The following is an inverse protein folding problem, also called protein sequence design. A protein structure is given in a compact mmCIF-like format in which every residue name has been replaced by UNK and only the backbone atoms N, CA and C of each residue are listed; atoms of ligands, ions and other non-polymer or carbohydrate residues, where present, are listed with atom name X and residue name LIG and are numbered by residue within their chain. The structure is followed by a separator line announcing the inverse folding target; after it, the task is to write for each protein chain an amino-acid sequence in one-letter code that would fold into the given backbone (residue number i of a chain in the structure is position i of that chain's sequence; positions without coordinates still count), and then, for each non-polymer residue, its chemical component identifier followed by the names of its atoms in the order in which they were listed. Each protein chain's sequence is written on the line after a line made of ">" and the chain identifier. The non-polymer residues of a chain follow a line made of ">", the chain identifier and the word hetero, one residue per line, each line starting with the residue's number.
data_IF_701393019437
#
_entry.id   IF_701393019437
#
_cell.length_a   1.000
_cell.length_b   1.000
_cell.length_c   1.000
_cell.angle_alpha   90.00
_cell.angle_beta   90.00
_cell.angle_gamma   90.00
#
_symmetry.space_group_name_H-M   'P 1'
#
loop_
_entity.id
_entity.type
_entity.pdbx_description
1 polymer ?
#
# COMPACT_ATOMS: atom_id res chain seq x y z
N UNK A 1 14.75 3.70 4.57
CA UNK A 1 14.59 4.60 4.73
C UNK A 1 14.68 6.29 4.56
N UNK A 2 14.11 6.74 5.51
CA UNK A 2 14.31 8.12 5.51
C UNK A 2 14.68 8.78 6.34
N UNK A 3 14.79 7.92 7.82
CA UNK A 3 15.23 8.58 9.09
C UNK A 3 17.17 9.06 8.95
N UNK A 4 17.73 10.31 9.38
CA UNK A 4 18.76 10.85 8.88
C UNK A 4 18.74 11.63 7.73
N UNK A 5 17.62 11.46 7.20
CA UNK A 5 17.49 12.73 5.98
C UNK A 5 17.45 13.93 6.47
N UNK A 6 18.42 14.95 5.94
CA UNK A 6 18.24 16.31 5.92
C UNK A 6 18.19 17.58 4.82
N UNK A 7 17.25 18.71 4.47
CA UNK A 7 16.57 19.06 3.75
C UNK A 7 17.98 21.07 4.24
N UNK A 8 18.32 20.95 3.59
CA UNK A 8 19.18 22.23 3.87
C UNK A 8 18.36 23.43 3.53
N UNK A 9 17.37 23.16 2.51
CA UNK A 9 16.88 24.32 1.97
C UNK A 9 15.65 24.44 1.24
N UNK A 10 14.53 23.09 2.18
CA UNK A 10 13.15 23.02 1.84
C UNK A 10 12.77 22.33 3.06
N UNK A 11 11.84 22.92 2.99
CA UNK A 11 10.57 22.24 4.10
C UNK A 11 10.25 20.94 3.92
N UNK A 12 10.14 20.11 4.70
CA UNK A 12 10.12 18.59 4.24
C UNK A 12 9.01 17.80 5.22
N UNK A 13 7.89 17.32 4.69
CA UNK A 13 6.59 17.11 4.74
C UNK A 13 6.46 15.65 4.86
N UNK A 14 6.38 14.99 5.49
CA UNK A 14 6.21 12.95 5.58
C UNK A 14 5.22 12.48 6.36
N UNK A 15 4.37 11.67 5.59
CA UNK A 15 3.10 11.16 6.26
C UNK A 15 3.69 10.24 7.65
N UNK A 16 3.42 9.95 8.54
CA UNK A 16 3.59 9.11 9.69
C UNK A 16 2.61 8.12 9.14
N UNK A 17 3.31 7.01 8.10
CA UNK A 17 2.67 5.94 7.75
C UNK A 17 4.34 5.09 7.38
N UNK A 18 3.71 3.67 8.16
CA UNK A 18 4.83 2.66 7.81
C UNK A 18 5.04 2.10 6.04
N UNK A 19 3.97 2.18 5.33
CA UNK A 19 3.82 2.05 4.02
C UNK A 19 3.01 3.26 3.00
N UNK A 20 2.55 2.74 1.91
CA UNK A 20 1.74 3.05 0.69
C UNK A 20 0.38 2.61 0.98
N UNK A 21 0.18 1.94 1.38
CA UNK A 21 -0.99 1.23 1.54
C UNK A 21 -1.52 1.60 2.95
N UNK A 22 -0.77 1.33 3.83
CA UNK A 22 -1.45 2.23 5.26
C UNK A 22 -1.86 3.30 5.47
N UNK A 23 -1.45 4.11 4.24
CA UNK A 23 -2.08 5.58 3.78
C UNK A 23 -3.39 5.15 2.90
N UNK A 24 -3.46 4.57 2.48
CA UNK A 24 -4.93 4.44 1.25
C UNK A 24 -5.87 3.37 2.28
N UNK A 25 -5.53 3.25 3.43
CA UNK A 25 -6.35 3.01 4.27
C UNK A 25 -6.69 3.90 5.52
N UNK A 26 -6.35 4.61 5.87
CA UNK A 26 -6.93 5.50 6.50
C UNK A 26 -7.95 6.39 5.86
N UNK A 27 -8.92 6.44 6.67
CA UNK A 27 -9.97 7.50 6.13
C UNK A 27 -10.29 8.08 7.35
N UNK A 28 -11.15 9.30 7.11
CA UNK A 28 -11.69 10.37 8.11
C UNK A 28 -13.20 9.77 7.45
N UNK A 29 -14.08 9.71 8.70
CA UNK A 29 -15.54 9.79 8.53
C UNK A 29 -16.04 10.02 9.82
N UNK A 30 -17.29 11.01 9.32
CA UNK A 30 -17.73 11.95 10.53
C UNK A 30 -17.45 12.00 11.85
N UNK A 31 -16.10 12.53 11.48
CA UNK A 31 -15.19 13.58 12.65
C UNK A 31 -14.33 12.26 13.30
N UNK A 32 -14.22 11.12 12.86
CA UNK A 32 -13.80 9.73 13.22
C UNK A 32 -12.56 9.26 12.56
N UNK A 33 -11.54 8.97 12.81
CA UNK A 33 -10.13 8.48 12.19
C UNK A 33 -10.45 7.20 11.96
N UNK A 34 -10.39 6.58 11.22
CA UNK A 34 -10.42 5.45 10.72
C UNK A 34 -8.89 4.57 10.16
N UNK A 35 -8.61 3.98 10.76
CA UNK A 35 -7.18 3.60 10.54
C UNK A 35 -7.21 2.01 10.61
N UNK A 36 -7.18 0.99 9.06
CA UNK A 36 -7.38 -0.17 9.09
C UNK A 36 -5.86 -0.72 9.16
N UNK A 37 -5.87 -1.63 10.21
CA UNK A 37 -4.13 -2.06 9.93
C UNK A 37 -4.16 -3.04 9.01
N UNK A 38 -2.69 -3.15 7.84
CA UNK A 38 -2.43 -4.28 7.56
C UNK A 38 -2.50 -5.44 8.22
N UNK A 39 -2.92 -6.43 7.42
CA UNK A 39 -3.27 -8.08 7.93
C UNK A 39 -2.16 -9.11 7.31
N UNK A 40 -2.10 -10.15 8.20
CA UNK A 40 -0.80 -10.79 8.12
C UNK A 40 -1.53 -11.77 6.80
N UNK A 41 -1.00 -12.03 5.91
CA UNK A 41 -1.34 -13.02 4.88
C UNK A 41 -2.40 -12.56 3.47
N UNK A 42 -2.17 -10.95 3.52
CA UNK A 42 -3.24 -10.29 3.01
C UNK A 42 -2.35 -9.81 1.83
N UNK A 43 -2.54 -9.60 0.26
CA UNK A 43 -1.97 -9.21 -0.65
C UNK A 43 -3.26 -8.03 -0.92
N UNK A 44 -2.42 -7.13 -0.71
CA UNK A 44 -3.14 -5.40 -1.08
C UNK A 44 -2.59 -5.03 -2.67
N UNK A 45 -4.23 -5.00 -3.32
CA UNK A 45 -3.99 -4.11 -4.82
C UNK A 45 -4.66 -3.09 -5.07
N UNK A 46 -3.92 -2.24 -5.39
CA UNK A 46 -4.44 -0.84 -6.08
C UNK A 46 -4.37 -0.61 -7.64
N UNK A 47 -4.70 0.45 -8.20
CA UNK A 47 -4.46 1.06 -9.62
C UNK A 47 -3.00 1.08 -10.26
N UNK A 48 -2.56 1.28 -9.04
CA UNK A 48 -1.01 2.11 -9.70
C UNK A 48 -0.31 0.52 -9.64
N UNK A 49 -0.37 -0.80 -9.20
CA UNK A 49 0.27 -1.94 -9.12
C UNK A 49 0.67 -2.58 -10.39
N UNK A 50 -0.85 -2.17 -11.19
CA UNK A 50 -1.29 -3.79 -12.26
C UNK A 50 -0.41 -3.57 -13.66
N UNK A 51 0.24 -2.31 -13.70
CA UNK A 51 0.92 -2.45 -15.09
C UNK A 51 1.90 -2.57 -15.26
N UNK A 52 2.68 -3.04 -13.93
CA UNK A 52 4.15 -2.97 -13.86
C UNK A 52 4.11 -4.79 -13.81
N UNK A 53 5.40 -5.37 -15.10
CA UNK A 53 5.57 -6.61 -14.60
C UNK A 53 6.03 -7.12 -14.21
N UNK A 54 7.06 -6.20 -12.63
CA UNK A 54 7.07 -6.47 -11.31
C UNK A 54 5.89 -6.87 -10.11
N UNK A 55 4.80 -6.80 -11.14
CA UNK A 55 3.31 -6.87 -10.37
C UNK A 55 3.01 -8.76 -9.72
N UNK A 56 2.39 -8.51 -8.68
CA UNK A 56 2.24 -10.13 -8.52
C UNK A 56 1.78 -10.78 -9.40
N UNK A 57 0.20 -10.17 -10.01
CA UNK A 57 0.24 -11.09 -11.56
C UNK A 57 1.63 -10.81 -12.67
N UNK A 58 1.94 -9.98 -12.81
CA UNK A 58 3.31 -10.11 -13.80
C UNK A 58 4.18 -11.58 -13.19
N UNK A 59 4.32 -11.52 -11.89
CA UNK A 59 5.42 -12.33 -11.58
C UNK A 59 4.74 -13.62 -11.83
N UNK A 60 3.39 -14.02 -11.38
CA UNK A 60 2.71 -15.32 -11.42
C UNK A 60 2.69 -15.74 -12.99
N UNK A 61 2.49 -14.48 -14.06
CA UNK A 61 2.50 -15.13 -15.48
C UNK A 61 3.75 -15.62 -15.87
N UNK A 62 5.39 -14.65 -15.21
CA UNK A 62 6.59 -14.59 -15.63
C UNK A 62 6.78 -16.69 -14.98
N UNK A 63 6.79 -16.75 -14.26
CA UNK A 63 6.71 -18.20 -13.23
C UNK A 63 6.11 -19.19 -14.39
N UNK A 64 5.23 -19.00 -14.61
CA UNK A 64 4.09 -19.82 -15.41
C UNK A 64 4.24 -20.51 -16.84
N UNK A 65 5.15 -19.17 -17.34
CA UNK A 65 5.80 -19.46 -19.10
C UNK A 65 7.35 -20.00 -18.52
N UNK A 66 7.87 -19.78 -17.25
CA UNK A 66 9.01 -20.04 -17.56
C UNK A 66 9.59 -21.35 -16.71
N UNK A 67 8.63 -21.78 -15.95
CA UNK A 67 8.29 -22.77 -15.34
C UNK A 67 7.48 -23.90 -15.21
N UNK A 68 6.47 -23.59 -16.28
CA UNK A 68 5.46 -24.61 -16.70
C UNK A 68 4.74 -25.42 -15.83
N UNK A 69 5.06 -27.37 -15.78
CA UNK A 69 4.78 -27.89 -14.77
C UNK A 69 5.33 -27.46 -13.30
N UNK A 70 6.38 -27.23 -13.10
CA UNK A 70 6.71 -27.01 -12.10
C UNK A 70 6.27 -25.53 -10.90
N UNK A 71 5.93 -24.36 -12.25
CA UNK A 71 5.39 -22.82 -11.45
C UNK A 71 4.37 -23.28 -10.24
N UNK A 72 3.66 -24.40 -10.04
CA UNK A 72 2.18 -24.12 -8.79
C UNK A 72 3.77 -24.56 -7.70
N UNK A 73 4.43 -25.28 -7.61
CA UNK A 73 5.35 -25.28 -6.23
C UNK A 73 6.36 -24.04 -6.25
N UNK A 74 6.51 -23.50 -7.44
CA UNK A 74 7.41 -22.31 -6.93
C UNK A 74 6.09 -21.07 -6.40
N UNK A 75 4.97 -20.96 -6.92
CA UNK A 75 3.97 -19.82 -6.60
C UNK A 75 3.69 -19.84 -5.16
N UNK A 76 3.52 -21.38 -4.41
CA UNK A 76 3.39 -21.73 -3.12
C UNK A 76 4.94 -20.94 -2.60
N UNK A 77 5.71 -21.63 -2.76
CA UNK A 77 6.79 -21.48 -2.04
C UNK A 77 7.05 -19.18 -2.22
N UNK A 78 7.20 -19.04 -2.93
CA UNK A 78 7.08 -17.38 -2.76
C UNK A 78 5.73 -17.05 -1.76
N UNK A 79 4.34 -17.53 -2.18
CA UNK A 79 2.90 -16.49 -1.92
C UNK A 79 2.01 -17.53 -0.98
N UNK A 80 2.70 -18.84 -0.56
CA UNK A 80 1.88 -19.92 0.23
C UNK A 80 1.40 -18.97 1.56
N UNK A 81 2.47 -18.09 1.75
CA UNK A 81 1.50 -16.99 3.15
C UNK A 81 0.60 -16.30 2.86
N UNK A 82 -0.22 -15.88 1.76
CA UNK A 82 -0.90 -15.17 1.46
C UNK A 82 -1.95 -16.15 1.55
N UNK A 83 -3.49 -15.77 1.72
CA UNK A 83 -4.70 -16.43 1.80
C UNK A 83 -5.88 -15.53 1.36
N UNK A 84 -5.50 -13.93 1.42
CA UNK A 84 -6.56 -13.13 0.87
C UNK A 84 -6.02 -12.00 -0.26
N UNK A 85 -6.56 -11.52 -1.13
CA UNK A 85 -6.33 -10.69 -2.29
C UNK A 85 -7.27 -9.29 -1.81
N UNK A 86 -6.94 -8.21 -1.25
CA UNK A 86 -7.99 -7.43 -1.10
C UNK A 86 -7.82 -6.02 -2.12
N UNK A 87 -8.70 -6.17 -2.79
CA UNK A 87 -8.77 -4.54 -3.48
C UNK A 87 -9.18 -3.44 -3.29
N UNK A 88 -8.36 -2.39 -2.97
CA UNK A 88 -8.34 -1.38 -2.14
C UNK A 88 -9.31 -0.64 -3.13
N UNK A 89 -10.51 0.25 -2.80
CA UNK A 89 -11.27 1.24 -3.62
C UNK A 89 -11.13 2.81 -2.98
N UNK A 90 -10.28 3.23 -3.60
CA UNK A 90 -10.37 4.79 -3.37
C UNK A 90 -11.10 5.92 -4.46
N UNK A 91 -12.08 5.29 -5.06
CA UNK A 91 -12.62 6.48 -5.67
C UNK A 91 -11.99 6.49 -7.39
N UNK A 92 -10.53 6.86 -6.82
CA UNK A 92 -9.28 7.52 -7.46
C UNK A 92 -9.01 6.87 -9.30
N UNK A 93 -9.78 5.67 -9.24
CA UNK A 93 -9.07 4.95 -10.44
C UNK A 93 -10.01 4.20 -10.78
N UNK A 94 -10.20 3.55 -12.03
CA UNK A 94 -10.95 2.33 -12.36
C UNK A 94 -11.01 0.95 -11.65
N UNK A 95 -12.20 1.01 -10.73
CA UNK A 95 -11.80 -0.47 -9.81
C UNK A 95 -11.97 -1.83 -10.20
N UNK A 96 -12.70 -1.21 -11.65
CA UNK A 96 -12.67 -2.63 -12.69
C UNK A 96 -11.75 -3.43 -13.50
N UNK A 97 -10.92 -2.95 -13.99
CA UNK A 97 -9.34 -3.40 -14.23
C UNK A 97 -8.80 -3.86 -13.26
N UNK A 98 -8.93 -3.16 -12.06
CA UNK A 98 -7.88 -3.99 -10.59
C UNK A 98 -8.68 -5.63 -10.33
N UNK A 99 -10.28 -5.75 -10.10
CA UNK A 99 -10.78 -6.44 -9.87
C UNK A 99 -10.54 -7.92 -10.70
N UNK A 100 -10.18 -6.98 -11.96
CA UNK A 100 -10.08 -8.22 -12.91
C UNK A 100 -8.86 -8.82 -12.73
N UNK A 101 -7.65 -7.71 -12.40
CA UNK A 101 -6.34 -8.52 -12.34
C UNK A 101 -6.32 -9.36 -11.00
N UNK A 102 -7.04 -8.74 -9.76
CA UNK A 102 -7.21 -10.00 -8.40
C UNK A 102 -8.08 -11.38 -9.14
N UNK A 103 -8.62 -11.17 -9.98
CA UNK A 103 -9.54 -12.86 -10.28
C UNK A 103 -8.75 -13.54 -10.97
N UNK A 104 -7.84 -12.79 -12.23
CA UNK A 104 -6.77 -13.38 -12.64
C UNK A 104 -5.44 -14.17 -11.50
N UNK A 105 -5.29 -13.31 -10.54
CA UNK A 105 -4.25 -13.79 -9.39
C UNK A 105 -4.94 -15.20 -8.79
N UNK A 106 -5.87 -15.07 -8.61
CA UNK A 106 -6.73 -16.13 -8.04
C UNK A 106 -6.75 -17.40 -8.92
N UNK A 107 -6.30 -17.03 -9.98
CA UNK A 107 -6.47 -18.55 -10.87
C UNK A 107 -5.14 -18.74 -10.90
N UNK A 108 -4.16 -18.09 -10.57
CA UNK A 108 -2.76 -18.96 -10.21
C UNK A 108 -2.63 -19.36 -8.35
N UNK A 109 -3.34 -18.52 -7.43
CA UNK A 109 -2.85 -18.32 -6.22
C UNK A 109 -4.44 -18.81 -5.51
N UNK A 110 -4.38 -19.75 -4.42
CA UNK A 110 -5.63 -20.38 -3.74
C UNK A 110 -6.03 -19.13 -3.08
N UNK A 111 -6.25 -17.85 -3.59
CA UNK A 111 -6.57 -16.67 -2.69
C UNK A 111 -8.21 -16.27 -2.45
N UNK A 112 -8.29 -16.00 -1.74
CA UNK A 112 -9.84 -15.23 -1.46
C UNK A 112 -9.87 -13.77 -2.03
N UNK A 113 -10.62 -13.23 -3.10
CA UNK A 113 -10.60 -11.85 -3.31
C UNK A 113 -12.01 -10.86 -2.54
N UNK A 114 -11.40 -10.06 -2.02
CA UNK A 114 -12.08 -8.61 -1.02
C UNK A 114 -11.82 -7.54 -1.59
N UNK A 115 -13.26 -6.71 -1.53
CA UNK A 115 -13.16 -5.67 -1.68
C UNK A 115 -13.03 -5.04 -0.42
N UNK A 116 -11.89 -3.60 -0.23
CA UNK A 116 -11.96 -2.80 0.50
C UNK A 116 -12.12 -1.42 0.18
N UNK A 117 -13.09 -0.87 1.21
CA UNK A 117 -12.56 0.54 1.32
C UNK A 117 -11.45 1.66 1.41
N UNK A 118 -10.97 2.12 0.65
CA UNK A 118 -9.66 3.18 0.94
C UNK A 118 -9.81 4.63 0.70
N UNK A 119 -9.51 5.34 0.85
CA UNK A 119 -9.11 6.89 0.40
C UNK A 119 -7.66 7.52 0.11
N UNK A 120 -8.01 8.64 -0.67
CA UNK A 120 -6.83 9.47 -0.66
C UNK A 120 -6.51 10.53 0.08
N UNK A 121 -7.73 10.95 1.05
CA UNK A 121 -7.07 11.66 1.83
C UNK A 121 -5.73 12.22 2.69
N UNK A 122 -4.66 11.40 3.01
CA UNK A 122 -3.99 11.33 3.33
C UNK A 122 -3.03 12.18 1.97
N UNK A 123 -3.27 11.92 0.79
CA UNK A 123 -2.56 12.44 -0.30
C UNK A 123 -3.65 13.69 -0.82
N UNK A 124 -4.66 14.21 -0.36
CA UNK A 124 -5.07 15.30 -0.49
C UNK A 124 -4.67 16.33 0.36
N UNK A 125 -4.25 15.76 1.61
CA UNK A 125 -3.76 16.66 2.69
C UNK A 125 -2.56 17.43 2.28
N UNK A 126 -1.48 16.50 1.83
CA UNK A 126 -0.22 16.50 0.96
C UNK A 126 -0.56 17.94 0.26
N UNK A 127 -1.57 17.74 -1.09
CA UNK A 127 -1.70 18.57 -1.83
C UNK A 127 -2.34 20.15 -1.15
N UNK A 128 -3.26 19.97 -0.50
CA UNK A 128 -3.67 21.15 0.31
C UNK A 128 -2.60 22.00 1.20
N UNK A 129 -1.89 21.47 1.84
CA UNK A 129 -0.96 21.90 2.76
C UNK A 129 -1.77 21.93 4.67
N UNK A 130 -2.60 21.11 4.42
CA UNK A 130 -3.31 20.72 5.58
C UNK A 130 -2.38 19.61 6.49
N UNK A 131 -1.65 19.71 7.12
CA UNK A 131 -0.60 18.85 7.95
C UNK A 131 -1.00 18.89 9.15
N UNK A 132 -1.69 17.97 9.66
CA UNK A 132 -2.12 17.41 11.29
C UNK A 132 -1.05 16.50 11.97
N UNK A 133 -1.56 15.78 13.00
CA UNK A 133 -0.08 15.21 13.48
C UNK A 133 -0.51 13.93 13.05
N UNK A 134 -1.12 13.59 11.65
CA UNK A 134 -0.56 12.10 10.83
C UNK A 134 0.86 12.64 9.54
N UNK A 135 1.69 14.01 9.55
CA UNK A 135 2.24 15.01 9.46
C UNK A 135 3.71 14.73 10.24
N UNK A 136 5.12 14.68 9.61
CA UNK A 136 6.02 15.13 10.03
C UNK A 136 6.58 16.58 8.96
N UNK A 137 6.67 17.41 9.76
CA UNK A 137 6.36 18.99 9.48
C UNK A 137 7.74 19.31 9.87
N UNK A 138 9.12 19.30 8.77
CA UNK A 138 10.62 19.60 9.33
C UNK A 138 10.71 20.47 8.55
N UNK A 139 11.40 21.94 9.41
CA UNK A 139 12.13 23.25 8.54
C UNK A 139 13.62 22.94 8.35
N UNK A 140 14.53 23.82 6.91
CA UNK A 140 15.56 23.35 6.44
C UNK A 140 16.33 23.78 7.98
N UNK A 141 17.31 22.05 7.51
CA UNK A 141 18.42 22.00 8.79
C UNK A 141 18.04 20.93 9.86
N UNK A 142 16.35 20.45 9.48
CA UNK A 142 15.97 19.60 10.76
C UNK A 142 16.11 18.18 10.02
N UNK A 143 16.58 17.22 11.16
CA UNK A 143 16.73 15.73 10.56
C UNK A 143 15.74 15.26 10.91
N UNK A 144 15.51 13.86 9.91
CA UNK A 144 14.60 13.12 10.05
C UNK A 144 14.97 12.06 11.71
N UNK A 145 14.24 11.72 12.37
CA UNK A 145 14.68 11.00 13.63
C UNK A 145 13.43 10.02 13.65
N UNK A 146 13.80 8.69 14.16
CA UNK A 146 13.08 7.27 13.83
C UNK A 146 12.03 7.79 15.25
N UNK A 147 11.79 8.25 16.19
CA UNK A 147 11.14 8.92 17.50
C UNK A 147 9.89 9.25 16.67
N UNK A 148 10.09 10.31 15.17
CA UNK A 148 8.98 10.96 15.65
C UNK A 148 7.78 10.35 14.03
N UNK A 149 8.15 9.40 14.03
CA UNK A 149 7.25 7.82 13.35
C UNK A 149 6.54 7.47 14.31
N UNK A 150 7.08 7.03 15.79
CA UNK A 150 5.98 6.84 16.74
C UNK A 150 4.78 7.61 17.32
N UNK A 151 3.50 7.42 16.51
CA UNK A 151 2.33 8.04 17.45
C UNK A 151 2.89 7.48 19.12
N UNK A 152 2.73 8.26 19.76
CA UNK A 152 2.33 8.57 20.98
C UNK A 152 0.93 8.31 21.22
N UNK A 153 0.91 6.66 21.63
CA UNK A 153 -0.07 6.25 21.52
C UNK A 153 -1.33 6.67 22.30
N UNK A 154 -2.36 6.39 21.91
CA UNK A 154 -3.78 5.95 23.20
C UNK A 154 -4.30 4.91 22.14
#
# INVERSE_FOLDING_TARGET
>A
GTVGLISENTRLVLPRFDDCISQLLYRETEGRTCRSKIQAGHLYLTGGWIKDKKSVLGQCREITETYGENAPEILDAIYGGYHTVDVIDTGAYDIEETEKNAEEICRYLPLKKEKITGSCDILKRIISGDYDDNFIVLNPGDAVAEQMFRFNGR
#
